data_IF_702169847097
#
_entry.id   IF_702169847097
#
_cell.length_a   1.000
_cell.length_b   1.000
_cell.length_c   1.000
_cell.angle_alpha   90.00
_cell.angle_beta   90.00
_cell.angle_gamma   90.00
#
_symmetry.space_group_name_H-M   'P 1'
#
loop_
_entity.id
_entity.type
_entity.pdbx_description
1 polymer ?
#
# COMPACT_ATOMS: atom_id res chain seq x y z
N UNK A 1 -6.50 -37.39 12.07
CA UNK A 1 -5.61 -35.86 13.41
C UNK A 1 -4.65 -35.98 12.83
N UNK A 2 -4.53 -34.79 11.66
CA UNK A 2 -2.70 -34.57 11.05
C UNK A 2 -2.32 -33.38 12.41
N UNK A 3 -1.45 -34.15 12.58
CA UNK A 3 -0.38 -33.28 13.45
C UNK A 3 0.18 -32.11 12.49
N UNK A 4 0.42 -30.73 13.10
CA UNK A 4 0.79 -29.44 12.40
C UNK A 4 2.84 -29.74 12.40
N UNK A 5 3.09 -30.13 11.10
CA UNK A 5 4.34 -30.25 11.03
C UNK A 5 5.00 -29.23 10.92
N UNK A 6 6.18 -28.71 11.91
CA UNK A 6 6.77 -27.84 12.34
C UNK A 6 7.88 -27.48 11.25
N UNK A 7 7.30 -26.93 10.07
CA UNK A 7 7.86 -26.28 8.87
C UNK A 7 8.97 -24.98 9.82
N UNK A 8 10.17 -25.42 10.41
CA UNK A 8 11.06 -24.39 10.64
C UNK A 8 11.76 -23.75 9.96
N UNK A 9 11.30 -22.93 9.09
CA UNK A 9 11.94 -21.96 7.88
C UNK A 9 13.53 -21.95 8.24
N UNK A 10 14.42 -22.93 7.60
CA UNK A 10 15.65 -22.84 7.43
C UNK A 10 16.10 -21.41 6.98
N UNK A 11 16.46 -20.21 7.73
CA UNK A 11 17.03 -19.28 7.32
C UNK A 11 18.40 -19.50 7.50
N UNK A 12 18.98 -19.72 6.55
CA UNK A 12 20.60 -20.29 6.59
C UNK A 12 20.80 -18.29 6.37
N UNK A 13 20.81 -18.04 7.57
CA UNK A 13 22.14 -16.37 7.69
C UNK A 13 23.56 -17.22 7.62
N UNK A 14 24.74 -16.88 6.64
CA UNK A 14 25.61 -17.44 6.75
C UNK A 14 25.91 -16.65 8.57
N UNK A 15 26.29 -17.94 9.57
CA UNK A 15 26.24 -17.19 10.91
C UNK A 15 27.26 -16.02 11.23
N UNK A 16 27.99 -15.65 10.11
CA UNK A 16 29.37 -15.13 10.25
C UNK A 16 29.05 -13.12 9.83
N UNK A 17 28.18 -12.93 9.53
CA UNK A 17 27.99 -11.73 9.26
C UNK A 17 27.15 -10.89 10.66
N UNK A 18 27.59 -10.25 11.05
CA UNK A 18 26.91 -9.95 12.22
C UNK A 18 26.09 -8.47 11.87
N UNK A 19 25.02 -8.06 12.32
CA UNK A 19 23.96 -7.13 11.72
C UNK A 19 24.49 -5.58 12.03
N UNK A 20 24.59 -5.01 10.75
CA UNK A 20 25.18 -4.13 10.96
C UNK A 20 24.65 -3.30 12.26
N UNK A 21 25.44 -2.18 12.90
CA UNK A 21 25.43 -2.04 14.07
C UNK A 21 24.46 -0.70 14.00
N UNK A 22 24.50 0.10 13.06
CA UNK A 22 23.36 1.65 12.40
C UNK A 22 21.95 0.47 12.70
N UNK A 23 21.74 -0.30 12.11
CA UNK A 23 20.51 -1.29 11.89
C UNK A 23 19.97 -1.37 13.10
N UNK A 24 20.76 -2.10 14.12
CA UNK A 24 20.79 -2.46 15.32
C UNK A 24 20.22 -1.28 15.92
N UNK A 25 21.00 -0.11 16.43
CA UNK A 25 20.59 1.07 16.70
C UNK A 25 19.39 1.28 16.18
N UNK A 26 19.03 1.34 15.13
CA UNK A 26 17.71 2.13 14.69
C UNK A 26 16.38 1.47 14.73
N UNK A 27 16.33 -0.28 15.15
CA UNK A 27 15.27 -1.13 15.73
C UNK A 27 15.20 -0.86 16.79
N UNK A 28 16.61 -0.56 17.53
CA UNK A 28 16.14 -0.80 19.13
C UNK A 28 15.65 0.53 20.18
N UNK A 29 15.94 1.70 18.78
CA UNK A 29 15.21 3.30 18.85
C UNK A 29 13.71 2.80 18.95
N UNK A 30 13.27 2.15 18.06
CA UNK A 30 11.56 1.48 17.21
C UNK A 30 11.29 0.65 18.74
N UNK A 31 11.80 -0.22 19.49
CA UNK A 31 11.50 -0.93 20.12
C UNK A 31 11.31 -0.34 21.68
N UNK A 32 11.98 0.32 21.74
CA UNK A 32 11.74 1.55 23.03
C UNK A 32 10.68 2.37 22.81
N UNK A 33 10.40 3.19 21.71
CA UNK A 33 9.76 4.16 21.03
C UNK A 33 7.79 3.21 21.39
N UNK A 34 8.01 2.14 20.88
CA UNK A 34 6.75 1.19 20.78
C UNK A 34 6.96 0.87 22.18
N UNK A 35 7.59 0.47 23.03
CA UNK A 35 7.24 0.01 24.66
C UNK A 35 6.64 1.36 25.17
N UNK A 36 7.61 2.31 24.98
CA UNK A 36 6.49 3.25 25.94
C UNK A 36 5.48 3.93 25.26
N UNK A 37 5.02 3.86 23.98
CA UNK A 37 3.70 3.88 23.73
C UNK A 37 2.84 2.95 23.96
N UNK A 38 3.54 1.85 23.97
CA UNK A 38 2.20 0.68 24.05
C UNK A 38 1.75 0.93 25.78
N UNK A 39 3.34 0.87 26.42
CA UNK A 39 1.93 1.43 28.26
C UNK A 39 1.29 2.11 28.19
N UNK A 40 1.39 3.71 27.71
CA UNK A 40 0.81 4.65 27.98
C UNK A 40 -0.80 4.62 26.76
N UNK A 41 -0.69 3.94 26.22
CA UNK A 41 -1.82 2.80 25.73
C UNK A 41 -2.98 2.72 26.64
N UNK A 42 -2.72 1.43 27.72
CA UNK A 42 -2.93 1.02 28.93
C UNK A 42 -3.75 1.78 29.65
N UNK A 43 -2.82 2.76 30.33
CA UNK A 43 -3.38 3.82 31.00
C UNK A 43 -4.31 4.90 30.81
N UNK A 44 -4.46 4.73 29.02
CA UNK A 44 -5.39 5.73 28.96
C UNK A 44 -6.27 5.10 28.41
N UNK A 45 -6.49 3.71 28.05
CA UNK A 45 -7.83 3.03 28.12
C UNK A 45 -8.78 2.76 29.76
N UNK A 46 -7.86 2.62 30.78
CA UNK A 46 -8.35 2.61 31.74
C UNK A 46 -9.47 4.18 32.30
N UNK A 47 -8.89 5.55 31.80
CA UNK A 47 -9.27 6.51 31.95
C UNK A 47 -10.55 6.05 30.94
N UNK A 48 -10.02 5.47 29.99
CA UNK A 48 -12.07 5.78 28.74
C UNK A 48 -12.86 4.66 29.50
N UNK A 49 -12.49 3.95 30.23
CA UNK A 49 -13.51 2.53 30.71
C UNK A 49 -14.03 3.46 31.75
N UNK A 50 -13.13 4.04 32.88
CA UNK A 50 -13.81 5.19 34.05
C UNK A 50 -14.69 6.19 33.34
N UNK A 51 -14.75 7.18 31.94
CA UNK A 51 -15.47 7.56 31.54
C UNK A 51 -17.08 6.98 31.09
N UNK A 52 -16.64 5.74 30.42
CA UNK A 52 -17.72 5.28 29.98
C UNK A 52 -18.77 4.58 31.10
N UNK A 53 -18.52 4.29 32.37
CA UNK A 53 -18.90 4.17 33.84
C UNK A 53 -19.52 4.88 33.96
N UNK A 54 -19.09 6.50 34.21
CA UNK A 54 -19.60 7.23 35.01
C UNK A 54 -20.77 7.85 33.58
N UNK A 55 -21.04 7.79 32.30
CA UNK A 55 -21.82 7.67 31.37
C UNK A 55 -22.96 7.04 32.14
N UNK A 56 -22.68 5.26 31.80
CA UNK A 56 -23.91 4.57 32.43
C UNK A 56 -24.53 4.58 33.69
N UNK A 57 -23.88 5.02 34.74
CA UNK A 57 -24.20 4.82 36.01
C UNK A 57 -25.15 6.17 36.48
N UNK A 58 -25.59 7.19 35.12
CA UNK A 58 -26.03 8.33 35.75
C UNK A 58 -27.53 7.71 35.70
N UNK A 59 -28.59 8.11 36.66
CA UNK A 59 -29.96 8.21 36.71
C UNK A 59 -30.82 9.48 37.01
N UNK A 60 -30.24 11.05 36.78
CA UNK A 60 -30.41 12.20 37.01
C UNK A 60 -29.79 13.43 37.14
N UNK A 61 -30.07 14.21 36.47
CA UNK A 61 -29.62 15.72 37.04
C UNK A 61 -28.48 16.27 36.07
N UNK A 62 -26.73 15.95 35.82
CA UNK A 62 -26.05 16.18 34.58
C UNK A 62 -26.70 16.04 33.77
N UNK A 63 -25.63 17.09 33.24
CA UNK A 63 -25.72 17.33 31.51
C UNK A 63 -25.22 16.35 30.85
N UNK A 64 -26.27 14.99 30.31
CA UNK A 64 -25.64 14.26 29.59
C UNK A 64 -24.52 14.24 28.51
N UNK A 65 -25.17 15.98 27.61
CA UNK A 65 -23.96 16.50 26.81
C UNK A 65 -22.72 16.60 26.98
N UNK A 66 -21.98 16.89 28.59
CA UNK A 66 -20.67 16.83 28.94
C UNK A 66 -20.08 15.51 29.01
N UNK A 67 -20.63 14.39 29.66
CA UNK A 67 -20.21 13.03 29.59
C UNK A 67 -19.77 12.47 28.81
N UNK A 68 -21.32 12.71 27.79
CA UNK A 68 -20.83 12.22 26.53
C UNK A 68 -19.36 12.76 25.53
N UNK A 69 -19.33 13.99 25.52
CA UNK A 69 -18.40 14.86 25.13
C UNK A 69 -17.10 14.25 25.96
N UNK A 70 -16.97 13.98 27.52
CA UNK A 70 -16.02 13.61 28.28
C UNK A 70 -15.41 12.27 27.51
N UNK A 71 -16.58 11.35 26.98
CA UNK A 71 -15.96 10.01 26.94
C UNK A 71 -15.29 10.28 24.80
N UNK A 72 -16.31 10.69 24.14
CA UNK A 72 -15.58 11.43 23.13
C UNK A 72 -14.18 11.71 23.39
N UNK A 73 -14.02 12.83 23.96
CA UNK A 73 -12.66 13.03 24.03
C UNK A 73 -11.77 12.31 24.81
N UNK A 74 -11.97 11.33 25.84
CA UNK A 74 -10.82 10.06 25.73
C UNK A 74 -10.87 8.73 24.72
N UNK A 75 -11.89 8.91 23.96
CA UNK A 75 -12.02 8.34 23.09
C UNK A 75 -10.75 8.34 21.69
N UNK A 76 -10.88 9.78 21.90
CA UNK A 76 -10.17 10.62 20.72
C UNK A 76 -8.60 10.13 20.88
N UNK A 77 -8.39 10.73 22.42
CA UNK A 77 -7.07 10.57 22.84
C UNK A 77 -6.39 9.07 22.96
N UNK A 78 -7.12 8.10 22.99
CA UNK A 78 -6.81 6.52 22.92
C UNK A 78 -6.59 6.32 21.70
N UNK A 79 -7.52 6.72 20.43
CA UNK A 79 -7.22 7.10 19.30
C UNK A 79 -6.06 6.88 18.78
N UNK A 80 -5.78 8.42 18.90
CA UNK A 80 -4.24 8.67 18.58
C UNK A 80 -2.77 7.85 19.17
N UNK A 81 -3.48 7.88 20.10
CA UNK A 81 -2.23 6.72 21.17
C UNK A 81 -2.18 5.28 20.30
N UNK A 82 -2.88 4.79 19.97
CA UNK A 82 -2.92 3.57 18.71
C UNK A 82 -2.71 3.84 17.71
N UNK A 83 -2.80 5.02 17.39
CA UNK A 83 -2.08 5.67 15.68
C UNK A 83 -0.47 5.32 15.75
N UNK A 84 0.01 6.29 16.87
CA UNK A 84 1.12 6.84 17.10
C UNK A 84 1.82 5.50 16.92
N UNK A 85 0.91 4.87 18.22
CA UNK A 85 2.08 3.23 18.06
C UNK A 85 2.22 2.42 16.98
N UNK A 86 1.17 2.17 15.86
CA UNK A 86 1.07 1.76 14.60
C UNK A 86 1.90 2.27 13.99
N UNK A 87 2.43 3.45 13.84
CA UNK A 87 3.64 4.43 12.65
C UNK A 87 4.81 3.69 13.61
N UNK A 88 5.38 3.15 14.55
CA UNK A 88 6.18 2.77 15.32
C UNK A 88 6.51 1.55 15.31
N UNK A 89 5.47 0.89 14.76
CA UNK A 89 5.66 -0.51 14.66
C UNK A 89 6.10 -0.67 13.09
N UNK A 90 5.20 0.68 12.19
CA UNK A 90 5.39 0.25 10.76
C UNK A 90 6.72 0.67 10.58
N UNK A 91 7.45 1.60 11.07
CA UNK A 91 8.69 2.31 10.96
C UNK A 91 9.76 1.21 11.31
N UNK A 92 10.01 0.08 12.42
CA UNK A 92 10.56 -1.06 12.73
C UNK A 92 10.39 -1.86 11.61
N UNK A 93 9.13 -2.36 11.04
CA UNK A 93 8.80 -3.36 9.50
C UNK A 93 9.56 -2.38 8.85
N UNK A 94 9.60 -1.57 8.24
CA UNK A 94 10.08 -0.93 7.19
C UNK A 94 12.07 -0.67 7.16
N UNK A 95 12.44 -1.09 8.43
CA UNK A 95 13.87 -1.13 9.09
C UNK A 95 14.21 -2.57 8.24
N UNK A 96 13.23 -3.40 8.80
CA UNK A 96 13.63 -4.79 8.60
C UNK A 96 13.33 -5.32 7.04
N UNK A 97 12.60 -4.47 6.50
CA UNK A 97 12.31 -4.84 4.99
C UNK A 97 13.54 -3.63 4.33
N UNK A 98 13.89 -3.01 4.78
CA UNK A 98 15.42 -2.10 4.57
C UNK A 98 16.60 -2.79 4.42
N UNK A 99 16.80 -3.57 5.69
CA UNK A 99 17.63 -4.56 5.56
C UNK A 99 17.99 -6.24 4.66
N UNK A 100 16.45 -6.62 4.74
CA UNK A 100 16.44 -7.65 3.90
C UNK A 100 16.16 -7.43 2.21
N UNK A 101 16.33 -6.19 1.59
CA UNK A 101 16.45 -6.03 0.31
C UNK A 101 17.95 -5.49 0.44
N UNK A 102 18.36 -5.19 1.11
CA UNK A 102 20.57 -4.63 0.43
C UNK A 102 20.94 -6.34 0.67
N UNK A 103 20.30 -7.25 1.36
CA UNK A 103 21.02 -8.69 1.21
C UNK A 103 20.44 -9.08 -0.04
N UNK A 104 21.76 -9.18 -0.67
CA UNK A 104 22.24 -9.96 -2.19
C UNK A 104 20.76 -10.36 -3.17
N UNK A 105 20.44 -10.12 -3.93
CA UNK A 105 19.26 -10.67 -4.50
C UNK A 105 18.75 -11.92 -4.03
N UNK A 106 17.49 -11.46 -3.71
CA UNK A 106 16.70 -12.54 -3.19
C UNK A 106 16.48 -13.55 -4.32
N UNK A 107 16.56 -14.97 -4.23
CA UNK A 107 15.76 -15.85 -5.30
C UNK A 107 14.47 -15.59 -5.57
N UNK A 108 14.11 -15.91 -6.05
CA UNK A 108 12.41 -15.49 -7.00
C UNK A 108 11.82 -16.15 -5.61
N UNK A 109 11.45 -17.17 -5.82
CA UNK A 109 11.02 -17.86 -4.29
C UNK A 109 10.59 -16.71 -2.94
N UNK A 110 12.18 -16.63 -2.84
CA UNK A 110 11.90 -15.43 -1.30
C UNK A 110 11.57 -13.98 -1.50
N UNK A 111 11.72 -13.57 -3.18
CA UNK A 111 10.97 -12.42 -3.38
C UNK A 111 9.83 -12.25 -3.09
N UNK A 112 9.52 -13.39 -3.87
CA UNK A 112 7.51 -13.95 -3.90
C UNK A 112 6.81 -13.70 -2.57
N UNK A 113 7.76 -14.26 -1.72
CA UNK A 113 7.19 -14.68 -0.31
C UNK A 113 7.18 -13.22 0.42
N UNK A 114 8.20 -12.49 0.12
CA UNK A 114 9.20 -10.94 0.82
C UNK A 114 7.43 -10.62 0.08
N UNK A 115 7.01 -9.87 -0.84
CA UNK A 115 5.92 -9.23 -1.57
C UNK A 115 4.78 -9.64 -0.88
N UNK A 116 4.57 -10.63 -1.00
CA UNK A 116 3.10 -11.31 -0.29
C UNK A 116 3.26 -10.81 1.74
N UNK A 117 4.29 -11.36 2.60
CA UNK A 117 4.13 -10.44 3.57
C UNK A 117 4.15 -9.15 3.76
N UNK A 118 4.64 -8.06 2.81
CA UNK A 118 4.74 -6.78 2.86
C UNK A 118 3.07 -6.29 2.29
N UNK A 119 2.47 -6.86 1.61
CA UNK A 119 1.01 -6.92 1.17
C UNK A 119 0.26 -7.19 3.12
N UNK A 120 0.40 -8.07 3.30
CA UNK A 120 -0.41 -8.38 4.64
C UNK A 120 -0.01 -7.19 5.65
N UNK A 121 1.36 -7.27 6.26
CA UNK A 121 1.76 -6.21 6.78
C UNK A 121 1.70 -4.50 6.07
N UNK A 122 1.19 -4.34 5.54
CA UNK A 122 0.38 -3.23 5.10
C UNK A 122 -0.46 -2.74 6.14
N UNK A 123 0.00 -1.19 6.72
CA UNK A 123 -0.66 -0.48 7.32
C UNK A 123 -2.50 -0.74 7.30
N UNK A 124 -3.30 -0.54 8.43
CA UNK A 124 -4.71 0.26 8.00
C UNK A 124 -4.55 1.37 8.35
N UNK A 125 -5.13 2.72 7.41
CA UNK A 125 -5.46 3.73 7.86
C UNK A 125 -7.01 3.48 8.53
N UNK A 126 -6.51 4.13 9.70
CA UNK A 126 -7.77 4.78 10.93
C UNK A 126 -7.91 5.66 10.77
N UNK A 127 -9.44 6.67 10.12
CA UNK A 127 -9.91 7.92 9.63
C UNK A 127 -9.78 8.46 10.77
N UNK A 128 -9.83 9.67 11.00
CA UNK A 128 -10.36 10.55 11.95
C UNK A 128 -11.66 10.75 11.94
N UNK A 129 -12.66 11.30 12.91
CA UNK A 129 -13.93 11.24 12.52
C UNK A 129 -14.21 12.83 12.02
N UNK A 130 -14.83 12.65 10.47
CA UNK A 130 -15.21 13.84 10.00
C UNK A 130 -14.34 14.20 9.18
N UNK A 131 -13.13 13.65 8.81
CA UNK A 131 -12.41 13.52 8.09
C UNK A 131 -12.28 12.89 6.84
N UNK A 132 -11.26 13.14 5.66
CA UNK A 132 -11.44 12.52 4.34
C UNK A 132 -10.04 11.58 4.37
N UNK A 133 -9.74 10.21 3.71
CA UNK A 133 -8.46 9.29 3.79
C UNK A 133 -7.23 10.48 3.08
N UNK A 134 -6.42 10.55 3.28
CA UNK A 134 -5.31 11.28 2.32
C UNK A 134 -5.07 10.28 1.25
N UNK A 135 -4.19 10.98 0.18
CA UNK A 135 -3.26 10.32 -0.67
C UNK A 135 -2.95 9.02 -0.29
N UNK A 136 -2.56 7.85 -0.74
CA UNK A 136 -2.27 6.39 -1.33
C UNK A 136 -2.88 5.84 0.06
N UNK A 137 -3.73 6.32 0.36
CA UNK A 137 -4.85 5.30 1.38
C UNK A 137 -5.77 4.51 -0.08
N UNK A 138 -5.54 2.54 0.09
CA UNK A 138 -6.29 2.14 -0.93
C UNK A 138 -5.98 2.83 -2.48
N UNK A 139 -7.19 2.99 -2.82
CA UNK A 139 -7.61 3.77 -4.05
C UNK A 139 -7.47 5.42 -4.35
N UNK A 140 -7.08 5.95 -3.26
CA UNK A 140 -7.20 7.18 -3.24
C UNK A 140 -5.27 7.77 -3.84
N UNK A 141 -5.73 8.16 -5.18
CA UNK A 141 -4.80 8.32 -6.39
C UNK A 141 -3.63 9.23 -5.51
N UNK A 142 -2.55 8.98 -6.11
CA UNK A 142 -1.31 10.12 -5.67
C UNK A 142 -1.51 11.57 -6.07
N UNK A 143 -1.54 12.47 -5.25
CA UNK A 143 -1.57 13.70 -6.06
C UNK A 143 -0.19 14.72 -6.04
N UNK A 144 -0.45 16.17 -6.83
CA UNK A 144 0.66 16.88 -6.95
C UNK A 144 1.88 16.55 -6.45
N UNK A 145 1.47 17.00 -5.25
CA UNK A 145 2.71 16.97 -3.80
C UNK A 145 2.86 16.25 -3.36
N UNK A 146 2.47 15.01 -3.66
CA UNK A 146 2.43 13.80 -3.07
C UNK A 146 4.06 13.21 -2.66
N UNK A 147 4.74 13.18 -1.85
CA UNK A 147 6.62 12.88 -1.63
C UNK A 147 6.53 11.53 -1.92
N UNK A 148 7.64 11.38 -2.57
CA UNK A 148 8.19 10.13 -3.21
C UNK A 148 9.52 9.62 -2.60
N UNK A 149 9.85 8.93 -2.35
CA UNK A 149 11.19 9.01 -1.45
C UNK A 149 11.75 8.07 -2.02
N UNK A 150 13.35 7.93 -1.96
CA UNK A 150 13.92 6.41 -1.81
C UNK A 150 13.45 5.44 -0.61
N UNK A 151 13.62 4.17 -1.43
CA UNK A 151 13.09 2.97 -0.67
C UNK A 151 11.66 2.83 -1.38
N UNK A 152 10.76 4.17 -1.77
CA UNK A 152 9.72 3.91 -1.88
C UNK A 152 9.29 2.78 -3.11
N UNK A 153 8.23 2.17 -2.52
CA UNK A 153 8.14 0.64 -4.11
C UNK A 153 7.03 1.39 -4.97
N UNK A 154 6.77 1.34 -6.28
CA UNK A 154 6.05 1.86 -7.14
C UNK A 154 6.20 1.07 -8.54
N UNK A 155 4.59 1.38 -9.14
CA UNK A 155 4.59 0.51 -10.64
C UNK A 155 5.35 1.73 -11.73
N UNK A 156 6.32 0.98 -12.13
CA UNK A 156 7.28 2.45 -13.42
C UNK A 156 7.00 1.01 -14.73
N UNK A 157 6.48 2.25 -15.41
CA UNK A 157 6.78 1.64 -16.68
C UNK A 157 8.19 1.68 -17.63
N UNK A 158 8.55 -0.19 -17.78
CA UNK A 158 9.46 -0.11 -18.26
C UNK A 158 9.73 -0.62 -20.35
N UNK A 159 10.23 0.48 -20.29
CA UNK A 159 10.05 1.10 -21.98
C UNK A 159 10.37 -0.23 -22.99
N UNK A 160 11.49 -1.75 -22.27
CA UNK A 160 12.22 -2.57 -22.68
C UNK A 160 11.48 -3.57 -22.76
N UNK A 161 10.45 -3.59 -21.96
CA UNK A 161 9.34 -4.52 -21.38
C UNK A 161 8.44 -4.35 -21.85
N UNK A 162 7.96 -3.31 -22.85
CA UNK A 162 6.69 -2.59 -22.76
C UNK A 162 5.77 -2.62 -21.84
N UNK A 163 5.77 -2.86 -20.42
CA UNK A 163 4.87 -2.95 -19.32
C UNK A 163 5.20 -2.39 -17.83
N UNK A 164 4.10 -2.32 -16.97
CA UNK A 164 4.23 -1.62 -15.71
C UNK A 164 4.88 -2.77 -14.64
N UNK A 165 5.98 -2.67 -14.06
CA UNK A 165 7.04 -3.40 -13.04
C UNK A 165 6.70 -2.57 -12.01
N UNK A 166 7.20 -3.69 -10.94
CA UNK A 166 7.42 -3.36 -9.40
C UNK A 166 8.66 -3.11 -9.65
N UNK A 167 8.98 -1.42 -8.91
CA UNK A 167 10.52 -1.02 -8.76
C UNK A 167 10.70 -0.08 -7.45
N UNK A 168 11.73 -0.34 -6.81
CA UNK A 168 12.00 0.88 -5.77
C UNK A 168 12.76 1.66 -6.45
N UNK A 169 12.55 3.02 -5.64
CA UNK A 169 13.18 4.19 -6.54
C UNK A 169 14.25 4.35 -5.06
N UNK A 170 15.22 4.51 -5.62
CA UNK A 170 16.80 4.50 -5.85
C UNK A 170 16.93 6.46 -5.52
N UNK A 171 16.65 6.91 -6.19
CA UNK A 171 16.45 8.64 -5.90
C UNK A 171 16.30 9.50 -6.53
N UNK A 172 16.15 10.93 -6.41
CA UNK A 172 15.26 11.93 -7.52
C UNK A 172 16.57 12.74 -7.96
N UNK A 173 15.93 13.47 -9.49
CA UNK A 173 16.74 14.18 -9.78
C UNK A 173 16.48 15.55 -10.40
N UNK A 174 16.53 16.75 -10.36
CA UNK A 174 16.25 17.78 -10.83
C UNK A 174 14.71 18.10 -10.21
N UNK A 175 14.36 19.11 -9.97
CA UNK A 175 13.39 20.03 -9.28
C UNK A 175 12.05 20.72 -10.37
N UNK A 176 11.26 21.15 -9.42
CA UNK A 176 9.88 21.47 -10.11
C UNK A 176 8.69 20.31 -10.86
N UNK A 177 8.63 20.71 -12.12
CA UNK A 177 8.41 20.11 -12.96
C UNK A 177 8.72 19.05 -13.77
N UNK A 178 10.24 19.66 -13.41
CA UNK A 178 10.73 18.48 -14.39
C UNK A 178 11.82 17.56 -13.25
N UNK A 179 10.91 17.16 -12.21
CA UNK A 179 11.47 16.25 -11.69
C UNK A 179 11.52 14.82 -12.14
N UNK A 180 12.48 14.25 -12.21
CA UNK A 180 12.75 12.70 -12.56
C UNK A 180 13.25 11.49 -11.49
N UNK A 181 12.51 10.47 -11.36
CA UNK A 181 13.09 10.02 -10.30
C UNK A 181 14.28 8.80 -11.09
N UNK A 182 14.70 7.91 -9.88
CA UNK A 182 15.70 6.67 -10.14
C UNK A 182 15.25 5.78 -9.72
N UNK A 183 14.77 4.95 -10.44
CA UNK A 183 14.28 3.05 -9.48
C UNK A 183 15.08 2.40 -10.70
N UNK A 184 14.96 1.03 -9.94
CA UNK A 184 15.37 -0.10 -10.24
C UNK A 184 14.85 -1.42 -10.15
N UNK A 185 13.70 -2.13 -11.57
CA UNK A 185 13.74 -3.35 -11.32
C UNK A 185 14.04 -3.83 -9.69
N UNK A 186 12.78 -4.57 -9.31
CA UNK A 186 13.06 -5.21 -7.90
C UNK A 186 13.93 -6.43 -8.11
N UNK A 187 13.58 -7.17 -9.55
CA UNK A 187 14.00 -8.46 -9.68
C UNK A 187 15.43 -8.11 -9.92
N UNK A 188 15.68 -7.41 -10.55
CA UNK A 188 17.34 -7.06 -11.19
C UNK A 188 17.32 -5.34 -11.19
N UNK A 189 18.39 -5.20 -10.23
CA UNK A 189 18.84 -4.03 -9.48
C UNK A 189 19.60 -3.39 -10.71
N UNK A 190 20.18 -4.03 -11.08
CA UNK A 190 21.60 -3.60 -12.34
C UNK A 190 20.57 -2.80 -13.62
N UNK A 191 19.05 -2.95 -13.67
CA UNK A 191 18.13 -2.25 -14.53
C UNK A 191 17.92 -1.11 -14.24
N UNK A 192 19.06 0.08 -13.98
CA UNK A 192 18.31 1.31 -13.67
C UNK A 192 17.40 2.15 -14.53
N UNK A 193 16.50 2.48 -14.15
CA UNK A 193 15.50 3.59 -15.28
C UNK A 193 15.15 4.94 -14.87
N UNK A 194 15.31 6.12 -15.66
CA UNK A 194 14.82 7.64 -15.05
C UNK A 194 13.81 7.64 -15.47
N UNK A 195 12.56 7.87 -14.50
CA UNK A 195 11.98 8.00 -15.25
C UNK A 195 11.15 9.63 -14.86
N UNK A 196 9.94 10.05 -15.23
CA UNK A 196 9.03 11.09 -14.95
C UNK A 196 8.00 10.67 -14.21
N UNK A 197 7.07 11.68 -13.51
CA UNK A 197 6.11 11.66 -12.89
C UNK A 197 5.12 10.64 -13.55
N UNK A 198 5.02 10.85 -14.79
CA UNK A 198 3.62 10.03 -15.45
C UNK A 198 4.29 8.99 -16.07
N UNK A 199 5.54 8.13 -15.37
CA UNK A 199 5.96 6.91 -15.70
C UNK A 199 5.81 5.96 -15.13
N UNK A 200 5.18 6.68 -13.10
CA UNK A 200 5.44 5.95 -12.29
C UNK A 200 4.12 6.18 -11.56
N UNK A 201 3.79 5.11 -10.94
CA UNK A 201 2.39 5.09 -10.03
C UNK A 201 3.03 5.08 -8.60
N UNK A 202 3.21 5.60 -7.73
CA UNK A 202 3.47 5.09 -6.10
C UNK A 202 2.15 4.28 -5.73
N UNK A 203 2.59 3.17 -4.95
CA UNK A 203 1.84 1.85 -4.14
C UNK A 203 1.56 3.08 -3.51
N UNK A 204 0.22 2.08 -2.60
CA UNK A 204 -0.57 2.65 -1.52
C UNK A 204 0.34 2.30 -0.31
N UNK A 205 0.50 3.34 0.72
CA UNK A 205 1.00 2.81 1.71
C UNK A 205 -0.01 2.53 3.16
N UNK A 206 -0.96 2.53 3.02
CA UNK A 206 -2.11 2.16 3.50
C UNK A 206 -3.23 1.54 3.11
N UNK A 207 -3.61 0.31 3.84
CA UNK A 207 -4.99 -0.07 3.39
C UNK A 207 -6.25 0.58 3.62
N UNK A 208 -7.29 0.29 2.77
CA UNK A 208 -8.61 1.59 3.28
C UNK A 208 -9.33 0.33 4.27
N UNK A 209 -9.96 0.73 4.80
CA UNK A 209 -10.94 -0.16 5.92
C UNK A 209 -12.42 -0.18 5.03
N UNK A 210 -12.73 -1.34 4.10
CA UNK A 210 -13.98 -1.16 3.42
C UNK A 210 -15.57 -0.65 4.80
N UNK A 211 -15.06 -0.88 5.60
CA UNK A 211 -16.03 -0.77 6.53
C UNK A 211 -16.53 0.93 7.24
N UNK A 212 -15.25 1.27 6.65
CA UNK A 212 -15.25 3.11 7.41
C UNK A 212 -14.99 3.85 6.32
N UNK A 213 -14.41 3.34 5.25
CA UNK A 213 -14.04 4.54 4.42
C UNK A 213 -13.85 3.69 2.80
N UNK A 214 -15.23 3.25 2.36
CA UNK A 214 -15.34 2.15 0.98
C UNK A 214 -15.27 3.16 0.00
N UNK A 215 -15.13 4.30 0.18
CA UNK A 215 -14.61 5.29 -0.92
C UNK A 215 -13.46 5.51 -1.28
N UNK A 216 -12.46 5.00 -0.25
CA UNK A 216 -11.34 4.71 -0.72
C UNK A 216 -10.63 3.10 -1.32
N UNK A 217 -12.06 2.44 -1.46
CA UNK A 217 -11.53 0.72 -2.30
C UNK A 217 -12.35 1.14 -3.59
N UNK A 218 -11.50 0.24 -4.20
CA UNK A 218 -12.06 0.73 -6.26
C UNK A 218 -13.23 -0.24 -5.88
N UNK A 219 -14.20 0.25 -6.47
CA UNK A 219 -15.95 -0.40 -6.41
C UNK A 219 -15.43 -1.83 -7.75
N UNK A 220 -16.89 -2.44 -7.78
CA UNK A 220 -17.17 -3.53 -8.44
C UNK A 220 -16.68 -2.87 -10.07
N UNK A 221 -16.22 -3.65 -11.27
CA UNK A 221 -15.98 -3.34 -12.16
C UNK A 221 -14.97 -1.81 -12.91
N UNK A 222 -14.43 -1.23 -11.94
CA UNK A 222 -13.28 -0.56 -11.76
C UNK A 222 -12.48 -1.20 -12.77
N UNK A 223 -12.04 -0.49 -13.53
CA UNK A 223 -11.24 -0.63 -14.76
C UNK A 223 -9.55 -0.22 -13.59
N UNK A 224 -8.66 -1.06 -13.38
CA UNK A 224 -7.68 -1.32 -12.62
C UNK A 224 -6.29 -1.48 -13.38
N UNK A 225 -4.74 -1.27 -12.86
CA UNK A 225 -4.03 -1.95 -13.06
C UNK A 225 -3.42 -2.88 -11.70
N UNK A 226 -3.41 -3.99 -11.71
CA UNK A 226 -3.29 -5.09 -10.43
C UNK A 226 -1.84 -5.96 -10.81
N UNK A 227 -1.07 -6.19 -9.44
CA UNK A 227 0.34 -7.39 -9.74
C UNK A 227 -0.23 -8.53 -10.45
N UNK A 228 -0.23 -9.02 -11.17
CA UNK A 228 -0.09 -10.56 -11.20
C UNK A 228 0.25 -11.71 -10.42
N UNK A 229 -0.38 -11.87 -9.89
CA UNK A 229 -0.11 -13.39 -8.81
C UNK A 229 1.49 -13.49 -8.83
N UNK A 230 2.17 -13.91 -7.86
CA UNK A 230 3.64 -14.33 -8.13
C UNK A 230 4.56 -14.20 -9.34
N UNK A 231 4.11 -12.90 -9.74
CA UNK A 231 5.01 -11.92 -10.28
C UNK A 231 5.46 -10.35 -9.88
N UNK A 232 5.90 -9.83 -10.75
CA UNK A 232 6.43 -8.49 -10.29
C UNK A 232 5.74 -7.42 -11.48
N UNK A 233 4.68 -7.80 -12.16
CA UNK A 233 4.25 -7.14 -13.35
C UNK A 233 2.76 -6.53 -12.98
N UNK A 234 2.70 -5.47 -13.44
CA UNK A 234 1.21 -4.59 -13.19
C UNK A 234 0.27 -4.96 -14.90
N UNK A 235 -0.40 -5.62 -15.15
CA UNK A 235 -1.42 -5.92 -16.12
C UNK A 235 -2.88 -5.01 -15.85
N UNK A 236 -3.45 -4.70 -16.86
CA UNK A 236 -4.88 -3.81 -16.78
C UNK A 236 -6.25 -5.25 -16.44
N UNK A 237 -6.98 -4.82 -15.44
CA UNK A 237 -7.74 -5.82 -14.78
C UNK A 237 -8.75 -5.33 -14.77
N UNK A 238 -10.04 -5.77 -14.35
CA UNK A 238 -10.91 -5.53 -13.23
C UNK A 238 -11.27 -6.22 -12.26
N UNK A 239 -12.11 -5.29 -11.09
CA UNK A 239 -12.50 -5.40 -10.61
C UNK A 239 -13.82 -6.53 -9.98
N UNK A 240 -14.00 -7.87 -9.92
CA UNK A 240 -14.71 -8.44 -9.72
C UNK A 240 -15.28 -8.31 -8.73
N UNK A 241 -14.70 -8.23 -7.39
CA UNK A 241 -14.85 -7.81 -6.05
C UNK A 241 -14.32 -7.01 -4.91
N UNK A 242 -14.97 -5.89 -4.60
CA UNK A 242 -13.88 -5.44 -3.65
C UNK A 242 -13.66 -5.81 -2.45
N UNK A 243 -12.77 -6.21 -1.44
CA UNK A 243 -12.73 -6.42 -0.10
C UNK A 243 -13.45 -5.76 0.66
N UNK A 244 -14.28 -6.73 1.49
CA UNK A 244 -15.18 -6.48 2.64
C UNK A 244 -15.41 -6.25 3.75
N UNK A 245 -13.73 -6.15 4.27
CA UNK A 245 -13.15 -6.78 5.45
C UNK A 245 -11.68 -5.73 5.45
N UNK A 246 -11.54 -5.68 6.55
CA UNK A 246 -10.00 -4.68 6.48
C UNK A 246 -8.68 -5.77 6.23
N UNK A 247 -9.33 -7.37 6.08
CA UNK A 247 -7.87 -8.18 5.65
C UNK A 247 -8.46 -8.78 4.37
N UNK A 248 -9.65 -8.55 4.19
CA UNK A 248 -9.85 -9.20 2.61
C UNK A 248 -9.05 -8.33 1.53
N UNK A 249 -8.50 -9.37 0.44
CA UNK A 249 -8.48 -8.71 -0.74
C UNK A 249 -9.46 -8.47 -1.81
N UNK A 250 -8.96 -7.96 -3.18
CA UNK A 250 -9.36 -7.85 -3.87
C UNK A 250 -9.67 -9.04 -4.79
N UNK A 251 -10.77 -9.76 -5.03
CA UNK A 251 -10.76 -10.12 -6.80
C UNK A 251 -10.45 -9.36 -7.74
N UNK A 252 -9.79 -9.92 -8.72
CA UNK A 252 -9.65 -9.29 -9.98
C UNK A 252 -9.53 -9.77 -10.98
N UNK A 253 -10.40 -9.72 -11.74
CA UNK A 253 -10.39 -10.12 -13.02
C UNK A 253 -9.51 -9.45 -14.36
N UNK A 254 -8.03 -10.31 -14.68
CA UNK A 254 -7.38 -9.78 -15.62
C UNK A 254 -7.97 -10.23 -17.24
N UNK A 255 -7.20 -8.51 -18.17
CA UNK A 255 -7.83 -8.65 -19.32
C UNK A 255 -7.01 -9.75 -20.10
N UNK A 256 -7.97 -10.90 -20.76
CA UNK A 256 -7.61 -11.80 -21.32
C UNK A 256 -8.32 -12.19 -22.64
N UNK A 257 -7.69 -11.85 -23.76
CA UNK A 257 -8.19 -12.05 -25.31
C UNK A 257 -8.29 -13.24 -25.58
N UNK A 258 -7.96 -14.10 -24.45
CA UNK A 258 -8.25 -15.76 -24.90
C UNK A 258 -9.15 -16.47 -24.48
N UNK A 259 -9.49 -15.39 -22.96
CA UNK A 259 -11.13 -15.98 -22.67
C UNK A 259 -12.68 -15.46 -23.68
N UNK A 260 -13.45 -16.23 -23.23
CA UNK A 260 -14.97 -16.03 -24.11
C UNK A 260 -15.24 -14.72 -23.45
N UNK A 261 -14.92 -13.95 -22.29
CA UNK A 261 -15.45 -13.41 -21.31
C UNK A 261 -14.50 -12.07 -22.03
N UNK A 262 -13.22 -12.20 -22.15
CA UNK A 262 -12.37 -10.83 -22.31
C UNK A 262 -11.60 -11.25 -21.22
N UNK A 263 -12.00 -11.68 -19.86
CA UNK A 263 -11.58 -11.70 -18.67
C UNK A 263 -11.14 -13.21 -18.05
N UNK A 264 -9.96 -12.96 -17.33
CA UNK A 264 -9.72 -14.52 -16.91
C UNK A 264 -10.43 -14.96 -16.05
N UNK A 265 -10.45 -15.70 -15.34
CA UNK A 265 -10.98 -16.36 -13.79
C UNK A 265 -10.11 -15.27 -12.78
N UNK A 266 -11.22 -14.86 -11.71
CA UNK A 266 -10.88 -13.58 -10.78
C UNK A 266 -9.74 -14.12 -9.69
N UNK A 267 -8.44 -13.63 -9.39
CA UNK A 267 -7.22 -13.89 -8.58
C UNK A 267 -7.14 -12.82 -7.28
N UNK A 268 -7.49 -13.14 -6.84
CA UNK A 268 -6.85 -12.69 -5.33
C UNK A 268 -5.55 -11.58 -5.38
N UNK A 269 -5.80 -10.66 -4.85
CA UNK A 269 -5.08 -9.55 -5.07
C UNK A 269 -5.00 -9.11 -3.73
N UNK A 270 -3.68 -7.93 -2.72
CA UNK A 270 -4.25 -7.49 -2.07
C UNK A 270 -3.97 -6.09 -2.08
N UNK A 271 -4.32 -4.98 -1.48
CA UNK A 271 -4.18 -3.70 -1.72
C UNK A 271 -3.65 -2.82 -2.13
N UNK A 272 -2.44 -3.54 -1.60
CA UNK A 272 -1.27 -2.67 -1.65
C UNK A 272 -0.47 -2.86 -3.34
N UNK A 273 -1.26 -3.76 -4.12
CA UNK A 273 -0.84 -4.12 -5.59
C UNK A 273 -2.03 -3.98 -6.50
N UNK A 274 -3.21 -3.07 -6.32
CA UNK A 274 -3.72 -2.78 -7.58
C UNK A 274 -4.09 -1.04 -7.02
N UNK A 275 -3.43 -0.96 -8.71
CA UNK A 275 -3.73 0.65 -8.57
C UNK A 275 -4.47 1.59 -9.65
N UNK A 276 -4.79 2.82 -9.61
CA UNK A 276 -5.53 3.20 -10.88
C UNK A 276 -4.83 3.06 -12.18
N UNK A 277 -5.56 2.48 -13.37
CA UNK A 277 -5.64 1.74 -14.75
C UNK A 277 -4.91 3.54 -15.21
N UNK A 278 -3.30 2.87 -15.15
CA UNK A 278 -2.42 4.11 -16.58
C UNK A 278 -2.33 3.17 -17.87
N UNK A 279 -3.09 4.05 -18.63
CA UNK A 279 -2.65 3.49 -20.01
C UNK A 279 -0.84 3.28 -20.49
N UNK A 280 -0.20 2.35 -21.62
CA UNK A 280 0.91 2.13 -21.64
C UNK A 280 1.60 3.81 -22.60
N UNK A 281 2.12 4.21 -21.95
CA UNK A 281 2.88 5.83 -22.43
C UNK A 281 3.39 5.59 -23.87
N UNK A 282 3.61 4.25 -24.43
CA UNK A 282 4.08 4.10 -25.68
C UNK A 282 3.15 3.84 -26.65
N UNK A 283 1.66 3.43 -26.06
CA UNK A 283 0.62 3.50 -27.17
C UNK A 283 0.05 4.62 -27.41
N UNK A 284 0.26 5.96 -27.50
CA UNK A 284 -0.09 7.03 -28.28
C UNK A 284 0.67 7.32 -29.98
N UNK A 285 -0.87 7.03 -30.51
CA UNK A 285 -0.91 7.22 -31.62
C UNK A 285 -1.54 6.24 -32.76
N UNK A 286 -2.19 5.51 -32.72
CA UNK A 286 -2.64 4.66 -34.36
C UNK A 286 -4.25 5.68 -34.49
N UNK A 287 -4.79 5.61 -33.21
CA UNK A 287 -6.05 5.58 -33.10
C UNK A 287 -6.70 7.56 -33.55
N UNK A 288 -5.47 8.35 -33.55
CA UNK A 288 -5.82 9.70 -33.84
C UNK A 288 -5.40 10.13 -35.56
N UNK A 289 -5.11 8.94 -36.04
CA UNK A 289 -4.61 9.57 -37.37
C UNK A 289 -5.22 8.75 -38.51
N UNK A 290 -6.43 8.06 -37.71
CA UNK A 290 -7.42 7.25 -38.99
C UNK A 290 -8.66 8.27 -38.71
N UNK A 291 -8.89 8.56 -38.11
CA UNK A 291 -9.81 9.95 -37.59
C UNK A 291 -9.79 11.02 -38.71
N UNK A 292 -8.59 11.30 -39.17
CA UNK A 292 -8.12 12.29 -39.99
C UNK A 292 -8.05 12.19 -41.89
N UNK A 293 -8.52 10.76 -42.03
CA UNK A 293 -8.41 9.95 -43.18
C UNK A 293 -9.95 9.56 -43.78
N UNK A 294 -10.72 9.75 -43.46
CA UNK A 294 -12.32 9.58 -43.85
C UNK A 294 -12.82 11.11 -43.33
N UNK A 295 -12.43 12.24 -44.13
CA UNK A 295 -13.18 13.17 -44.63
C UNK A 295 -13.38 12.87 -46.32
N UNK A 296 -14.71 12.38 -46.97
CA UNK A 296 -14.91 12.61 -48.09
C UNK A 296 -14.52 14.16 -48.61
N UNK A 297 -13.89 13.90 -50.12
CA UNK A 297 -13.98 15.79 -50.39
C UNK A 297 -15.30 15.63 -51.27
N UNK A 298 -16.69 16.02 -50.82
CA UNK A 298 -17.38 16.62 -51.49
C UNK A 298 -17.60 18.23 -51.81
N UNK A 299 -17.53 18.29 -53.29
CA UNK A 299 -18.51 19.40 -54.00
C UNK A 299 -17.75 20.82 -53.87
N UNK A 300 -16.93 21.24 -54.79
CA UNK A 300 -17.11 22.59 -55.72
C UNK A 300 -16.63 22.26 -56.79
#
# INVERSE_FOLDING_TARGET
MVKPTKASLNLSFSDDEQPDKQYVERLMTCFSEIRSKGSSIRSRNEKLEEAIKKYRSSKSGGSQQQRLAAVQKQTDIVTDSIRKTLDAIYKARRIKDEERMKSKQLVRGALVNFLADQARRLPLYICEAGTYPPPLVGAIPAQSDTVIDAGDFVAAFSEEMGMWILAVITGMQGSGSGVRFKCHDIEDESKVMILTKRRIVPLPQYRANPQADDHAVFPMDAVVMAMYPQTTCFYKAAVSAPPTTATDDYLIAFDDSTSLTGYADPLSVPQRYVLTYRENPSKKSKSSRDSKRKAPDDED
#
